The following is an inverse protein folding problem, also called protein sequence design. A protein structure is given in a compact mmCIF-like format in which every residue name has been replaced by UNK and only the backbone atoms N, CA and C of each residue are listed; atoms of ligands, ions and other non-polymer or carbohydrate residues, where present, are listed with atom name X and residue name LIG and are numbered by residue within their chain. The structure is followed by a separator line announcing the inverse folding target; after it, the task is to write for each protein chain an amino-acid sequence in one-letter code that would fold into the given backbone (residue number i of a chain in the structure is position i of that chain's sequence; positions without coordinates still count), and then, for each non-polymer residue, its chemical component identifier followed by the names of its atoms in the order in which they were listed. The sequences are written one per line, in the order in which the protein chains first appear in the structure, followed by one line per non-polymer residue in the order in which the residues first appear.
data_IF_376333109901
#
_entry.id   IF_376333109901
#
_cell.length_a   1.000
_cell.length_b   1.000
_cell.length_c   1.000
_cell.angle_alpha   90.00
_cell.angle_beta   90.00
_cell.angle_gamma   90.00
#
_symmetry.space_group_name_H-M   'P 1'
#
loop_
_entity.id
_entity.type
_entity.pdbx_description
1 polymer ?
#
# COMPACT_ATOMS: atom_id res chain seq x y z
N UNK A 1 6.97 5.42 9.04
CA UNK A 1 6.66 4.14 9.35
C UNK A 1 7.26 3.76 10.81
N UNK A 2 7.06 3.44 11.54
CA UNK A 2 7.16 3.14 13.24
C UNK A 2 6.18 4.08 14.40
N UNK A 3 5.63 4.70 13.72
CA UNK A 3 4.98 5.67 14.57
C UNK A 3 3.66 4.98 15.48
N UNK A 4 3.21 3.38 15.38
CA UNK A 4 2.49 2.42 16.24
C UNK A 4 0.81 2.72 15.08
N UNK A 5 0.62 2.75 14.06
CA UNK A 5 -0.42 2.89 13.14
C UNK A 5 -1.32 1.94 13.64
N UNK A 6 -0.84 0.63 13.34
CA UNK A 6 -1.04 -0.95 13.74
C UNK A 6 -2.05 -0.80 15.02
N UNK A 7 -1.38 -0.40 15.93
CA UNK A 7 -1.73 -0.09 17.74
C UNK A 7 -3.06 0.48 17.66
N UNK A 8 -2.80 1.75 16.93
CA UNK A 8 -4.26 2.56 16.87
C UNK A 8 -5.56 1.98 16.00
N UNK A 9 -5.24 1.03 14.87
CA UNK A 9 -5.95 0.33 14.22
C UNK A 9 -6.54 -0.84 15.19
N UNK A 10 -5.68 -1.59 16.37
CA UNK A 10 -6.15 -2.79 17.02
C UNK A 10 -6.98 -1.99 17.92
N UNK A 11 -6.72 -0.53 18.42
CA UNK A 11 -7.49 0.18 19.96
C UNK A 11 -8.60 0.80 19.34
N UNK A 12 -8.70 0.85 18.36
CA UNK A 12 -10.19 1.33 17.82
C UNK A 12 -10.85 0.20 17.29
N UNK A 13 -10.38 -1.18 16.81
CA UNK A 13 -11.68 -1.76 17.09
C UNK A 13 -12.20 -2.58 17.83
N UNK A 14 -10.91 -2.38 19.75
CA UNK A 14 -11.28 -2.99 20.65
C UNK A 14 -12.69 -2.49 20.98
N UNK A 15 -12.49 -0.61 20.85
CA UNK A 15 -13.29 0.16 21.23
C UNK A 15 -14.80 0.08 20.31
N UNK A 16 -14.64 -0.05 18.98
CA UNK A 16 -16.08 -0.47 18.53
C UNK A 16 -16.41 -1.63 18.53
N UNK A 17 -15.52 -2.45 19.03
CA UNK A 17 -16.38 -4.23 19.19
C UNK A 17 -17.21 -4.27 20.70
N UNK A 18 -16.34 -3.42 21.46
CA UNK A 18 -17.12 -3.66 23.12
C UNK A 18 -18.08 -2.92 22.85
N UNK A 19 -17.94 -1.81 21.95
CA UNK A 19 -19.58 -0.91 22.09
C UNK A 19 -20.80 -1.46 21.43
N UNK A 20 -20.38 -2.49 20.44
CA UNK A 20 -21.28 -3.72 19.48
C UNK A 20 -21.89 -2.85 18.60
N UNK A 21 -20.64 -1.61 18.23
CA UNK A 21 -20.50 -1.02 17.05
C UNK A 21 -20.55 -1.67 15.83
N UNK A 22 -19.29 -2.45 15.60
CA UNK A 22 -18.67 -3.08 14.83
C UNK A 22 -18.74 -4.71 15.31
N UNK A 23 -18.65 -5.89 14.53
CA UNK A 23 -18.94 -6.96 14.58
C UNK A 23 -18.02 -8.25 14.49
N UNK A 24 -17.58 -7.66 12.71
CA UNK A 24 -16.73 -8.02 11.79
C UNK A 24 -15.73 -7.10 11.05
N UNK A 25 -14.64 -7.59 11.12
CA UNK A 25 -13.60 -6.58 10.98
C UNK A 25 -13.05 -7.38 9.66
N UNK A 26 -12.93 -6.89 8.30
CA UNK A 26 -11.51 -7.42 7.18
C UNK A 26 -10.66 -5.67 7.39
N UNK A 27 -9.46 -6.51 7.39
CA UNK A 27 -7.67 -6.41 7.77
C UNK A 27 -7.51 -5.96 6.26
N UNK A 28 -6.96 -5.42 5.72
CA UNK A 28 -6.48 -5.69 3.88
C UNK A 28 -4.97 -4.60 3.75
N UNK A 29 -4.16 -5.60 3.43
CA UNK A 29 -2.63 -5.21 2.93
C UNK A 29 -2.40 -5.74 1.56
N UNK A 30 -1.16 -4.92 1.32
CA UNK A 30 -0.92 -5.25 -0.34
C UNK A 30 0.05 -6.67 -0.15
N UNK A 31 0.52 -6.54 0.82
CA UNK A 31 1.85 -8.29 0.73
C UNK A 31 1.40 -9.43 2.18
N UNK A 32 1.30 -10.27 1.85
CA UNK A 32 1.34 -11.30 3.19
C UNK A 32 2.18 -11.20 3.83
N UNK A 33 3.53 -10.32 4.08
CA UNK A 33 3.75 -10.09 5.05
C UNK A 33 3.78 -9.65 6.00
N UNK A 34 3.21 -8.42 5.55
CA UNK A 34 2.37 -7.11 6.17
C UNK A 34 0.89 -8.29 7.08
N UNK A 35 -0.05 -8.62 6.09
CA UNK A 35 -0.80 -9.62 6.98
C UNK A 35 -0.49 -10.61 7.90
N UNK A 36 0.35 -11.22 7.60
CA UNK A 36 1.07 -11.76 8.63
C UNK A 36 1.24 -11.11 10.07
N UNK A 37 1.89 -9.70 10.03
CA UNK A 37 2.41 -9.34 10.97
C UNK A 37 1.23 -8.53 11.37
N UNK A 38 0.51 -7.70 10.54
CA UNK A 38 -0.76 -7.44 11.34
C UNK A 38 -1.65 -8.44 12.37
N UNK A 39 -1.78 -9.67 11.88
CA UNK A 39 -2.51 -10.74 12.33
C UNK A 39 -1.97 -11.28 14.17
N UNK A 40 -0.40 -11.06 13.78
CA UNK A 40 0.38 -11.36 15.21
C UNK A 40 0.33 -10.81 16.03
N UNK A 41 -0.05 -9.15 15.52
CA UNK A 41 -0.03 -8.18 16.34
C UNK A 41 -1.76 -8.00 17.06
N UNK A 42 -2.45 -8.32 16.27
CA UNK A 42 -3.79 -7.85 16.50
C UNK A 42 -4.09 -9.18 17.78
N UNK A 43 -3.70 -10.77 17.43
CA UNK A 43 -3.44 -11.60 18.77
C UNK A 43 -3.41 -11.54 19.82
N UNK A 44 -2.04 -10.81 19.43
CA UNK A 44 -1.23 -10.17 21.20
C UNK A 44 -2.10 -9.51 22.06
N UNK A 45 -2.83 -8.49 21.40
CA UNK A 45 -3.35 -7.45 21.95
C UNK A 45 -5.34 -7.57 22.22
N UNK A 46 -5.26 -8.85 21.25
CA UNK A 46 -7.12 -9.47 21.09
C UNK A 46 -7.44 -10.25 21.31
N UNK A 47 -6.69 -11.06 22.59
CA UNK A 47 -6.47 -12.71 22.79
C UNK A 47 -7.88 -13.07 22.41
N UNK A 48 -8.91 -12.83 23.13
CA UNK A 48 -10.03 -13.26 23.50
C UNK A 48 -11.22 -13.10 21.90
N UNK A 49 -10.36 -12.51 21.09
CA UNK A 49 -11.77 -12.17 19.70
C UNK A 49 -10.87 -13.20 18.52
N UNK A 50 -11.66 -14.26 18.05
CA UNK A 50 -11.78 -14.77 16.78
C UNK A 50 -10.88 -14.36 15.40
N UNK A 51 -9.83 -14.60 15.03
CA UNK A 51 -9.10 -14.18 13.96
C UNK A 51 -8.69 -15.01 13.15
N UNK A 52 -8.75 -14.93 11.46
CA UNK A 52 -8.15 -15.66 10.67
C UNK A 52 -7.54 -14.88 9.70
N UNK A 53 -6.49 -15.96 8.96
CA UNK A 53 -5.89 -15.15 7.79
C UNK A 53 -6.52 -15.90 6.53
N UNK A 54 -7.29 -15.44 5.37
CA UNK A 54 -7.71 -15.98 4.20
C UNK A 54 -6.51 -16.71 3.20
N UNK A 55 -6.59 -17.42 2.94
CA UNK A 55 -5.64 -17.87 2.26
C UNK A 55 -6.41 -18.95 1.54
N UNK A 56 -5.72 -18.86 -0.07
CA UNK A 56 -6.04 -20.00 -1.03
C UNK A 56 -5.88 -21.63 -0.71
N UNK A 57 -4.74 -21.54 0.15
CA UNK A 57 -4.28 -23.56 0.49
C UNK A 57 -4.74 -23.19 1.79
N UNK A 58 -5.19 -22.77 2.37
CA UNK A 58 -6.06 -23.40 3.57
C UNK A 58 -7.18 -22.83 3.95
N UNK A 59 -8.39 -23.73 4.57
CA UNK A 59 -9.54 -23.41 5.01
C UNK A 59 -9.46 -22.42 5.76
N UNK A 60 -9.93 -21.16 5.79
CA UNK A 60 -10.08 -20.14 6.78
C UNK A 60 -11.43 -20.09 7.22
N UNK A 61 -11.06 -20.11 9.05
CA UNK A 61 -12.26 -19.77 9.51
C UNK A 61 -13.16 -18.65 9.17
N UNK A 62 -14.31 -19.28 8.53
CA UNK A 62 -15.44 -18.10 8.31
C UNK A 62 -16.34 -17.49 8.90
N UNK A 63 -15.96 -18.15 10.03
CA UNK A 63 -16.51 -17.38 11.39
C UNK A 63 -16.12 -16.54 12.64
N UNK A 64 -14.93 -16.24 12.10
CA UNK A 64 -14.03 -15.69 13.06
C UNK A 64 -14.20 -13.68 12.77
N UNK A 65 -14.48 -13.36 13.82
CA UNK A 65 -14.58 -12.00 13.80
C UNK A 65 -13.64 -11.12 12.85
N UNK A 66 -12.39 -11.21 12.99
CA UNK A 66 -11.67 -10.49 12.55
C UNK A 66 -10.37 -11.32 11.60
N UNK A 67 -10.91 -10.82 9.95
CA UNK A 67 -10.11 -11.35 9.14
C UNK A 67 -9.21 -10.30 8.28
N UNK A 68 -8.24 -11.05 7.89
CA UNK A 68 -6.74 -10.48 7.17
C UNK A 68 -6.64 -11.52 5.67
N UNK A 69 -6.21 -9.78 4.83
CA UNK A 69 -6.36 -10.85 3.66
C UNK A 69 -5.67 -9.83 2.94
N UNK A 70 -5.01 -10.16 1.61
CA UNK A 70 -4.38 -9.50 0.76
C UNK A 70 -5.56 -9.25 -0.48
N UNK A 71 -5.36 -7.92 -1.08
CA UNK A 71 -6.40 -7.62 -1.97
C UNK A 71 -6.24 -8.65 -3.01
N UNK A 72 -5.65 -9.28 -3.49
CA UNK A 72 -5.82 -10.12 -4.62
C UNK A 72 -6.77 -11.11 -3.97
N UNK A 73 -6.40 -11.92 -2.71
CA UNK A 73 -6.79 -12.82 -2.13
C UNK A 73 -8.34 -12.52 -2.24
N UNK A 74 -8.97 -11.30 -1.73
CA UNK A 74 -10.14 -10.80 -1.43
C UNK A 74 -10.68 -10.49 -3.03
N UNK A 75 -10.54 -10.10 -3.57
CA UNK A 75 -11.13 -10.45 -4.84
C UNK A 75 -11.39 -11.87 -5.72
N UNK A 76 -10.26 -12.62 -5.09
CA UNK A 76 -11.09 -14.14 -5.47
C UNK A 76 -12.23 -14.63 -5.17
N UNK A 77 -12.09 -14.09 -3.98
CA UNK A 77 -13.79 -14.56 -2.77
C UNK A 77 -14.68 -14.23 -3.15
N UNK A 78 -14.58 -12.46 -3.97
CA UNK A 78 -15.93 -12.17 -4.19
C UNK A 78 -15.94 -11.97 -5.68
N UNK A 79 -15.71 -12.34 -6.69
CA UNK A 79 -15.40 -12.60 -7.70
C UNK A 79 -15.66 -13.79 -8.62
N UNK A 80 -15.86 -14.65 -7.85
CA UNK A 80 -16.58 -16.39 -8.33
C UNK A 80 -17.78 -15.86 -8.51
N UNK A 81 -18.94 -17.23 -9.37
CA UNK A 81 -19.90 -17.27 -9.16
C UNK A 81 -20.57 -17.70 -8.13
N UNK A 82 -19.94 -18.40 -7.22
CA UNK A 82 -19.75 -18.60 -5.48
C UNK A 82 -19.20 -17.85 -4.84
N UNK A 83 -19.75 -16.16 -4.76
CA UNK A 83 -19.36 -15.54 -3.55
C UNK A 83 -19.23 -15.98 -2.49
N UNK A 84 -17.91 -16.07 -1.51
CA UNK A 84 -17.92 -16.53 -0.15
C UNK A 84 -18.46 -16.13 0.99
N UNK A 85 -18.45 -14.82 0.45
CA UNK A 85 -19.25 -13.62 1.22
C UNK A 85 -20.18 -12.54 0.97
N UNK A 86 -20.99 -12.27 1.72
CA UNK A 86 -22.19 -11.62 2.00
C UNK A 86 -22.31 -9.81 1.65
N UNK A 87 -22.44 -9.06 1.05
CA UNK A 87 -22.39 -7.66 1.21
C UNK A 87 -21.97 -6.89 2.57
N UNK A 88 -23.12 -7.58 3.19
CA UNK A 88 -22.84 -7.18 4.97
C UNK A 88 -22.06 -8.14 5.82
N UNK A 89 -21.11 -8.75 5.29
CA UNK A 89 -20.01 -9.91 5.75
C UNK A 89 -19.17 -8.82 7.26
N UNK A 90 -18.91 -8.02 6.67
CA UNK A 90 -18.10 -6.49 7.84
C UNK A 90 -18.86 -5.39 7.37
N UNK A 91 -18.62 -5.31 8.83
CA UNK A 91 -19.35 -3.69 9.51
C UNK A 91 -17.79 -2.83 8.74
N UNK A 92 -16.42 -3.50 9.08
CA UNK A 92 -15.43 -1.96 9.28
C UNK A 92 -14.35 -2.90 7.67
N UNK A 93 -13.76 -2.46 7.21
CA UNK A 93 -12.77 -2.47 6.44
C UNK A 93 -11.64 -1.91 7.09
N UNK A 94 -10.23 -2.01 7.38
CA UNK A 94 -9.42 -1.25 7.68
C UNK A 94 -8.01 -1.58 5.97
N UNK A 95 -7.37 -0.97 6.00
CA UNK A 95 -7.06 -0.85 4.14
C UNK A 95 -5.46 -0.13 5.24
N UNK A 96 -4.57 -1.42 4.91
CA UNK A 96 -3.16 -0.95 5.57
C UNK A 96 -2.33 -0.31 3.74
N UNK A 97 -1.34 0.48 4.13
CA UNK A 97 -0.94 1.35 3.29
C UNK A 97 -1.87 1.97 1.98
N UNK A 98 -2.42 2.37 2.30
CA UNK A 98 -3.87 3.08 2.00
C UNK A 98 -3.56 4.65 0.66
N UNK A 99 -2.62 5.17 0.73
CA UNK A 99 -1.70 5.85 -0.18
C UNK A 99 -1.38 4.94 -1.55
N UNK A 100 -1.19 4.00 -1.59
CA UNK A 100 -0.91 3.04 -3.23
C UNK A 100 -1.85 3.01 -4.16
N UNK A 101 -1.93 3.50 -5.12
CA UNK A 101 -3.69 3.30 -6.38
C UNK A 101 -4.11 1.78 -6.53
N UNK A 102 -4.58 1.37 -5.08
CA UNK A 102 -5.47 0.19 -4.54
C UNK A 102 -6.60 -0.02 -5.41
N UNK A 103 -7.44 1.50 -5.56
CA UNK A 103 -8.82 1.86 -6.20
C UNK A 103 -9.09 1.56 -7.26
N UNK A 104 -7.89 1.63 -8.12
CA UNK A 104 -7.95 1.26 -10.23
C UNK A 104 -8.48 -0.45 -10.14
N UNK A 105 -7.53 -0.76 -9.38
CA UNK A 105 -7.30 -2.36 -9.53
C UNK A 105 -8.56 -2.88 -8.73
N UNK A 106 -8.46 -2.70 -6.93
CA UNK A 106 -9.19 -3.43 -6.50
C UNK A 106 -10.37 -2.45 -5.64
N UNK A 107 -11.19 -1.70 -6.79
CA UNK A 107 -11.97 -0.35 -6.24
C UNK A 107 -13.38 -1.70 -6.06
N UNK A 108 -13.36 -2.39 -6.60
CA UNK A 108 -14.13 -3.90 -6.99
C UNK A 108 -14.81 -4.65 -5.46
N UNK A 109 -13.79 -4.38 -4.42
CA UNK A 109 -13.97 -4.69 -3.33
C UNK A 109 -14.60 -3.41 -2.21
N UNK A 110 -14.03 -2.08 -2.16
CA UNK A 110 -14.98 -1.13 -1.60
C UNK A 110 -16.19 -1.45 -1.92
N UNK A 111 -16.53 -1.15 -3.49
CA UNK A 111 -17.88 -1.26 -4.14
C UNK A 111 -18.97 -2.54 -3.74
N UNK A 112 -18.48 -3.93 -3.36
CA UNK A 112 -19.05 -4.55 -2.68
C UNK A 112 -20.00 -4.81 -1.40
N UNK A 113 -18.57 -4.19 -0.23
CA UNK A 113 -18.70 -4.38 1.12
C UNK A 113 -19.36 -3.10 1.17
N UNK A 114 -20.85 -3.10 2.19
CA UNK A 114 -21.39 -2.04 2.45
C UNK A 114 -21.00 -2.26 4.34
N UNK A 115 -19.31 -0.99 3.88
CA UNK A 115 -19.00 -1.18 5.45
C UNK A 115 -18.14 0.18 5.51
N UNK A 116 -18.00 0.81 7.09
CA UNK A 116 -17.01 1.53 7.09
C UNK A 116 -15.88 1.64 6.69
N UNK A 117 -15.24 2.80 6.04
CA UNK A 117 -13.50 2.24 5.61
C UNK A 117 -12.61 3.21 6.57
N UNK A 118 -11.67 2.37 6.81
CA UNK A 118 -10.56 3.10 7.93
C UNK A 118 -9.43 3.16 6.43
N UNK A 119 -8.62 3.89 6.38
CA UNK A 119 -7.11 4.08 5.30
C UNK A 119 -6.13 4.50 6.47
N UNK A 120 -5.24 3.78 6.68
CA UNK A 120 -3.74 3.92 7.14
C UNK A 120 -2.63 4.16 6.18
N UNK A 121 -1.93 5.16 6.48
CA UNK A 121 -0.74 5.35 5.96
C UNK A 121 0.38 6.27 6.89
N UNK A 122 1.68 5.99 5.97
CA UNK A 122 2.93 6.26 6.11
C UNK A 122 3.48 7.58 5.52
N UNK A 123 2.65 7.57 4.44
CA UNK A 123 3.18 8.83 3.07
C UNK A 123 2.79 10.39 3.91
N UNK A 124 3.35 11.38 3.33
CA UNK A 124 2.88 12.69 3.92
C UNK A 124 1.73 12.61 3.10
N UNK A 125 1.04 14.23 3.14
CA UNK A 125 -0.36 14.33 2.72
C UNK A 125 -0.46 14.20 1.22
N UNK A 126 0.51 14.95 0.32
CA UNK A 126 0.65 15.28 -0.97
C UNK A 126 1.07 13.94 -1.66
N UNK A 127 1.33 13.39 -1.47
CA UNK A 127 1.85 11.73 -1.95
C UNK A 127 0.48 10.98 -2.07
N UNK A 128 -0.41 11.39 -1.70
CA UNK A 128 -2.13 10.37 -1.23
C UNK A 128 -2.98 10.67 -2.52
N UNK A 129 -3.11 9.75 -3.31
CA UNK A 129 -3.90 9.66 -4.38
C UNK A 129 -4.87 10.75 -3.96
N UNK A 130 -5.69 11.95 -4.91
CA UNK A 130 -6.95 12.20 -4.96
C UNK A 130 -8.25 11.04 -4.85
N UNK A 131 -7.91 9.80 -5.66
CA UNK A 131 -9.38 8.95 -5.53
C UNK A 131 -9.45 8.01 -4.08
N UNK A 132 -7.67 8.10 -3.06
CA UNK A 132 -7.95 7.81 -1.86
C UNK A 132 -9.00 8.49 -0.59
N UNK A 133 -8.54 9.84 -1.02
CA UNK A 133 -9.81 10.71 -0.30
C UNK A 133 -11.53 10.73 -0.83
N UNK A 134 -11.34 10.94 -1.78
CA UNK A 134 -12.73 10.35 -2.53
C UNK A 134 -13.22 9.37 -1.80
N UNK A 135 -12.52 8.04 -1.99
CA UNK A 135 -13.29 6.51 -1.05
C UNK A 135 -13.39 6.54 0.43
N UNK A 136 -12.74 7.43 0.15
CA UNK A 136 -12.39 7.58 2.13
C UNK A 136 -13.61 8.63 2.82
N UNK A 137 -14.43 9.45 1.43
CA UNK A 137 -15.08 10.38 1.45
C UNK A 137 -14.34 11.83 2.65
N UNK A 138 -13.30 12.32 2.60
CA UNK A 138 -12.49 13.14 2.81
C UNK A 138 -11.99 14.04 2.08
N UNK A 139 -12.13 15.52 2.83
CA UNK A 139 -11.54 16.50 2.10
C UNK A 139 -9.93 16.57 1.02
N UNK A 140 -9.19 16.28 -0.19
CA UNK A 140 -8.60 16.06 -0.34
C UNK A 140 -7.25 17.19 0.34
N UNK A 141 -6.18 16.36 0.33
CA UNK A 141 -5.31 16.70 1.38
C UNK A 141 -5.47 16.69 3.10
N UNK A 142 -6.96 15.90 3.57
CA UNK A 142 -7.08 16.90 5.07
C UNK A 142 -7.67 14.99 5.46
N UNK A 143 -6.58 14.37 6.34
CA UNK A 143 -7.16 13.02 6.62
C UNK A 143 -7.78 13.72 8.47
N UNK A 144 -8.40 12.74 8.66
CA UNK A 144 -9.18 13.08 9.51
C UNK A 144 -7.91 13.10 10.73
N UNK A 145 -6.75 12.14 10.96
CA UNK A 145 -5.46 12.33 11.98
C UNK A 145 -4.35 12.22 11.36
N UNK A 146 -3.01 13.24 11.87
CA UNK A 146 -1.85 12.97 11.35
C UNK A 146 -1.26 12.97 12.97
N UNK A 147 -0.14 12.28 12.43
CA UNK A 147 1.23 12.09 13.53
C UNK A 147 2.36 11.99 12.55
N UNK A 148 2.89 13.49 12.55
CA UNK A 148 4.01 13.86 11.83
C UNK A 148 5.55 13.12 12.22
N UNK A 149 6.51 12.96 11.90
CA UNK A 149 7.99 12.34 11.97
C UNK A 149 8.56 13.57 13.10
N UNK A 150 8.84 15.11 12.89
CA UNK A 150 8.79 15.77 14.10
C UNK A 150 8.31 15.66 15.31
N UNK A 151 6.81 15.62 15.34
CA UNK A 151 5.99 15.65 16.43
C UNK A 151 6.88 14.02 16.60
N UNK A 152 6.79 13.01 16.11
CA UNK A 152 6.66 11.39 16.87
C UNK A 152 8.49 11.81 17.27
N UNK A 153 9.36 12.51 16.89
CA UNK A 153 10.69 12.74 17.48
C UNK A 153 10.56 13.74 18.77
N UNK A 154 10.03 14.34 18.41
CA UNK A 154 10.18 15.13 20.63
C UNK A 154 9.23 14.50 21.41
N UNK A 155 8.08 13.85 20.81
CA UNK A 155 7.77 12.90 21.90
C UNK A 155 8.55 11.13 22.55
N UNK A 156 10.09 11.77 21.85
CA UNK A 156 10.51 10.57 21.79
C UNK A 156 10.67 9.41 21.29
N UNK A 157 9.58 8.80 20.78
CA UNK A 157 9.43 7.70 19.95
C UNK A 157 10.14 7.20 18.45
N UNK A 158 10.68 8.45 18.16
CA UNK A 158 11.32 8.27 16.70
C UNK A 158 12.86 9.01 17.22
N UNK A 159 13.78 8.02 16.87
CA UNK A 159 15.15 8.93 16.95
C UNK A 159 15.64 9.97 15.28
N UNK A 160 16.03 11.18 15.71
CA UNK A 160 16.02 11.85 14.50
C UNK A 160 17.23 10.94 13.68
N UNK A 161 16.68 11.84 12.25
CA UNK A 161 18.05 10.91 11.23
C UNK A 161 18.84 12.02 10.78
N UNK A 162 19.77 11.85 9.80
CA UNK A 162 20.65 12.61 9.61
C UNK A 162 21.05 12.09 7.99
N UNK A 163 20.42 13.04 7.15
CA UNK A 163 20.56 12.50 5.50
C UNK A 163 22.20 12.29 5.07
N UNK A 164 23.22 11.88 4.60
CA UNK A 164 24.00 11.95 4.09
C UNK A 164 23.40 11.89 2.23
N UNK A 165 24.22 12.82 1.63
CA UNK A 165 24.12 13.22 0.43
C UNK A 165 25.34 12.58 -0.55
N UNK A 166 25.61 11.57 -1.21
CA UNK A 166 26.94 10.95 -1.59
C UNK A 166 26.19 11.20 -3.06
N UNK A 167 27.36 13.02 -3.65
CA UNK A 167 27.29 13.16 -5.53
C UNK A 167 28.76 12.35 -5.77
N UNK A 168 28.35 11.39 -6.64
CA UNK A 168 29.75 10.65 -7.57
C UNK A 168 29.58 11.72 -8.41
N UNK A 169 31.08 11.73 -9.26
CA UNK A 169 31.47 12.52 -10.46
C UNK A 169 30.40 12.35 -11.49
N UNK A 170 30.36 11.40 -11.60
CA UNK A 170 29.01 10.50 -12.79
C UNK A 170 27.63 11.08 -12.59
N UNK A 171 27.02 11.52 -11.36
CA UNK A 171 25.63 12.17 -10.86
C UNK A 171 26.35 13.62 -11.56
N UNK A 172 27.19 14.16 -11.15
CA UNK A 172 27.89 15.43 -11.47
C UNK A 172 27.99 15.72 -12.96
N UNK A 173 28.56 15.05 -13.91
CA UNK A 173 28.99 15.15 -14.62
C UNK A 173 28.10 14.83 -16.07
N UNK A 174 27.39 13.97 -15.79
CA UNK A 174 27.28 12.51 -16.46
C UNK A 174 28.16 11.97 -16.73
N UNK A 175 27.81 11.02 -17.64
CA UNK A 175 28.52 10.02 -18.39
C UNK A 175 28.54 9.98 -19.88
N UNK A 176 29.60 10.61 -20.58
CA UNK A 176 29.39 10.45 -22.17
C UNK A 176 29.49 9.39 -22.78
N UNK A 177 28.88 9.32 -23.93
CA UNK A 177 28.90 7.96 -24.65
C UNK A 177 30.12 7.00 -24.96
N UNK A 178 31.22 8.41 -25.43
CA UNK A 178 32.78 7.96 -25.76
C UNK A 178 33.31 7.13 -24.79
N UNK A 179 33.08 7.73 -23.39
CA UNK A 179 33.34 6.81 -22.03
C UNK A 179 33.41 5.53 -21.81
N UNK A 180 32.05 5.37 -22.63
CA UNK A 180 31.42 4.00 -21.66
C UNK A 180 32.74 2.72 -22.77
N UNK A 181 32.92 1.71 -21.53
CA UNK A 181 33.43 0.43 -22.34
C UNK A 181 32.37 -0.28 -23.54
N UNK A 182 32.84 -0.96 -24.83
CA UNK A 182 32.22 -1.41 -25.62
C UNK A 182 30.92 -2.11 -25.56
N UNK A 183 31.33 -2.80 -24.52
CA UNK A 183 30.25 -3.60 -23.92
C UNK A 183 29.40 -3.39 -22.81
N UNK A 184 29.36 -2.10 -22.70
CA UNK A 184 28.28 -1.10 -22.12
C UNK A 184 27.43 -0.16 -22.93
N UNK A 185 28.02 -0.23 -24.63
CA UNK A 185 27.50 1.04 -25.39
C UNK A 185 26.52 -0.23 -25.93
N UNK A 186 27.08 -1.49 -26.60
CA UNK A 186 26.08 -2.44 -26.87
C UNK A 186 24.81 -3.14 -26.35
N UNK A 187 25.13 -3.03 -24.45
CA UNK A 187 24.03 -2.96 -23.76
C UNK A 187 22.78 -2.06 -24.41
N UNK A 188 23.61 -1.09 -24.30
CA UNK A 188 22.79 -0.03 -24.19
C UNK A 188 21.81 0.56 -25.19
N UNK A 189 22.51 -0.07 -26.37
CA UNK A 189 22.16 -0.09 -27.54
C UNK A 189 20.91 -0.79 -28.18
N UNK A 190 21.07 -2.34 -27.50
CA UNK A 190 20.33 -3.36 -27.47
C UNK A 190 18.92 -2.77 -26.76
N UNK A 191 19.21 -2.58 -25.56
CA UNK A 191 17.79 -1.99 -24.29
C UNK A 191 17.18 -0.22 -25.70
N UNK A 192 17.77 0.34 -26.09
CA UNK A 192 17.49 1.64 -26.41
C UNK A 192 16.25 0.81 -28.07
N UNK A 193 16.84 0.28 -28.70
CA UNK A 193 16.37 -0.71 -29.87
C UNK A 193 15.04 -1.56 -29.66
N UNK A 194 15.13 -1.88 -27.85
CA UNK A 194 13.94 -2.81 -28.06
C UNK A 194 12.70 -1.37 -27.46
N UNK A 195 12.99 -0.76 -26.62
CA UNK A 195 12.31 0.63 -26.06
C UNK A 195 11.69 0.97 -27.41
N UNK A 196 12.61 1.25 -28.25
CA UNK A 196 12.11 1.76 -29.52
C UNK A 196 10.82 1.03 -30.37
N UNK A 197 11.41 -0.23 -30.35
CA UNK A 197 10.04 -1.20 -31.11
C UNK A 197 9.21 -1.17 -30.35
N UNK A 198 9.01 -1.07 -28.67
CA UNK A 198 8.13 -0.97 -28.49
C UNK A 198 6.98 0.03 -27.68
N UNK A 199 7.37 1.18 -28.62
CA UNK A 199 7.06 2.60 -28.54
C UNK A 199 6.42 2.82 -29.82
N UNK A 200 6.78 2.06 -31.19
CA UNK A 200 6.13 2.37 -32.63
C UNK A 200 6.44 3.21 -32.98
N UNK A 201 8.27 4.30 -32.60
CA UNK A 201 8.05 4.92 -33.37
C UNK A 201 9.02 4.38 -34.47
N UNK A 202 9.24 5.10 -35.90
CA UNK A 202 9.92 5.00 -37.11
C UNK A 202 11.44 5.28 -36.80
N UNK A 203 12.46 4.81 -37.69
CA UNK A 203 13.41 5.16 -37.86
C UNK A 203 14.25 6.31 -37.94
N UNK A 204 13.56 7.30 -38.39
CA UNK A 204 13.56 8.48 -39.24
C UNK A 204 13.54 9.57 -37.87
N UNK A 205 12.90 9.31 -36.41
CA UNK A 205 12.60 9.65 -35.46
C UNK A 205 14.10 9.89 -34.22
N UNK A 206 14.87 10.89 -34.44
CA UNK A 206 15.91 11.10 -33.64
C UNK A 206 15.20 11.12 -31.84
N UNK A 207 15.77 10.41 -31.41
CA UNK A 207 15.29 10.07 -30.10
C UNK A 207 16.86 11.19 -29.42
N UNK A 208 16.41 12.66 -29.35
CA UNK A 208 17.19 13.13 -28.37
C UNK A 208 17.01 12.76 -26.88
N UNK A 209 17.34 11.87 -26.21
CA UNK A 209 17.32 12.22 -24.81
C UNK A 209 18.29 12.99 -24.33
N UNK A 210 18.22 14.43 -23.79
CA UNK A 210 19.09 15.13 -23.08
C UNK A 210 19.26 13.92 -21.64
N UNK A 211 20.07 13.53 -21.18
CA UNK A 211 20.05 12.51 -19.83
C UNK A 211 20.47 14.23 -19.21
N UNK A 212 19.67 15.29 -19.28
CA UNK A 212 19.84 16.13 -18.07
C UNK A 212 19.20 15.42 -16.26
N UNK A 213 20.00 14.85 -15.75
CA UNK A 213 19.81 14.80 -14.24
C UNK A 213 18.85 15.85 -13.85
N UNK A 214 17.52 15.79 -13.40
CA UNK A 214 17.51 16.58 -12.38
C UNK A 214 16.84 15.37 -10.82
#
# INVERSE_FOLDING_TARGET
TGTGKTRVSISLCDILMRNDWVKNVLFLADRTALINQAHKNYEAFLPNVTMTVLSEEKEPNMKARIMFSTYQTMINYIDKEDKKFTIGKFDLIIIDEAHRSVFGRYGAIFNYFDSLLIGLTATPRDEIDRSTYDLLQLDNGTPNYSYDYEEAVADEYLVPYKTLQYHSKIMETGIKWDDLPKEQQDKLEEVWAYEKALAGMSDDEEYHRDIESK
#
